data_IF_971288642930
#
_entry.id   IF_971288642930
#
_cell.length_a   1.000
_cell.length_b   1.000
_cell.length_c   1.000
_cell.angle_alpha   90.00
_cell.angle_beta   90.00
_cell.angle_gamma   90.00
#
_symmetry.space_group_name_H-M   'P 1'
#
loop_
_entity.id
_entity.type
_entity.pdbx_description
1 polymer ?
#
# COMPACT_ATOMS: atom_id res chain seq x y z
N UNK A 1 -8.98 12.62 -7.10
CA UNK A 1 -10.30 11.95 -6.55
C UNK A 1 -10.65 12.55 -5.09
N UNK A 2 -10.92 13.33 -4.76
CA UNK A 2 -10.79 14.28 -3.21
C UNK A 2 -12.04 13.90 -2.29
N UNK A 3 -13.09 13.29 -3.45
CA UNK A 3 -14.12 13.24 -2.28
C UNK A 3 -14.58 12.35 -1.60
N UNK A 4 -13.55 11.31 -1.37
CA UNK A 4 -13.43 10.26 -0.33
C UNK A 4 -12.85 10.35 0.68
N UNK A 5 -12.20 11.30 1.06
CA UNK A 5 -11.29 11.25 1.81
C UNK A 5 -11.80 12.74 2.80
N UNK A 6 -11.49 12.62 4.44
CA UNK A 6 -11.90 13.47 5.51
C UNK A 6 -11.01 14.30 5.51
N UNK A 7 -11.50 15.36 5.60
CA UNK A 7 -10.50 16.79 6.12
C UNK A 7 -11.00 17.16 7.82
N UNK A 8 -10.45 18.53 8.14
CA UNK A 8 -10.72 18.50 9.35
C UNK A 8 -12.33 19.05 9.13
N UNK A 9 -12.92 19.77 8.67
CA UNK A 9 -14.27 19.73 8.59
C UNK A 9 -15.54 18.13 8.44
N UNK A 10 -14.96 17.68 8.08
CA UNK A 10 -15.64 16.05 8.23
C UNK A 10 -15.49 15.07 9.64
N UNK A 11 -17.04 15.05 10.26
CA UNK A 11 -17.48 14.67 11.33
C UNK A 11 -17.17 12.99 11.31
N UNK A 12 -15.43 12.79 10.94
CA UNK A 12 -14.98 11.63 11.01
C UNK A 12 -13.78 11.13 11.52
N UNK A 13 -13.22 10.54 12.36
CA UNK A 13 -12.22 10.75 13.48
C UNK A 13 -10.91 10.01 12.28
N UNK A 14 -10.57 10.42 11.99
CA UNK A 14 -8.88 10.20 10.61
C UNK A 14 -7.18 10.59 11.00
N UNK A 15 -6.95 9.64 10.50
CA UNK A 15 -5.05 10.18 10.25
C UNK A 15 -4.64 9.47 8.76
N UNK A 16 -4.19 11.08 8.70
CA UNK A 16 -2.85 11.42 7.16
C UNK A 16 -1.43 10.25 7.99
N UNK A 17 -1.22 9.45 6.59
CA UNK A 17 0.64 9.11 6.82
C UNK A 17 0.73 9.64 5.50
N UNK A 18 1.99 10.39 5.63
CA UNK A 18 2.71 10.87 4.81
C UNK A 18 3.72 9.97 4.27
N UNK A 19 4.41 10.03 3.07
CA UNK A 19 5.69 9.16 1.93
C UNK A 19 6.44 9.40 2.85
N UNK A 20 6.95 10.80 4.25
CA UNK A 20 8.05 10.49 4.73
C UNK A 20 7.74 9.54 6.10
N UNK A 21 6.78 9.28 6.14
CA UNK A 21 6.49 8.66 7.60
C UNK A 21 6.75 7.75 6.94
N UNK A 22 5.99 7.08 5.89
CA UNK A 22 6.32 5.59 5.39
C UNK A 22 7.80 5.32 5.13
N UNK A 23 7.99 6.13 4.59
CA UNK A 23 9.64 6.02 4.26
C UNK A 23 10.35 5.80 5.40
N UNK A 24 9.63 5.85 7.00
CA UNK A 24 11.01 5.68 7.71
C UNK A 24 10.35 4.15 8.39
N UNK A 25 9.16 3.83 7.98
CA UNK A 25 9.15 2.38 9.05
C UNK A 25 8.87 1.65 7.74
N UNK A 26 9.27 1.67 6.38
CA UNK A 26 9.05 0.27 5.33
C UNK A 26 10.30 0.13 5.49
N UNK A 27 10.24 -1.06 5.88
CA UNK A 27 11.44 -2.37 5.61
C UNK A 27 11.51 -3.67 5.12
N UNK A 28 9.82 -2.93 4.08
CA UNK A 28 9.73 -4.35 3.36
C UNK A 28 8.25 -5.45 4.41
N UNK A 29 7.68 -4.88 5.06
CA UNK A 29 6.63 -5.42 5.70
C UNK A 29 5.29 -4.88 5.01
N UNK A 30 4.15 -5.51 5.17
CA UNK A 30 3.06 -5.10 4.07
C UNK A 30 2.80 -3.83 4.73
N UNK A 31 1.57 -3.41 4.27
CA UNK A 31 0.70 -2.11 4.36
C UNK A 31 0.15 -2.31 5.90
N UNK A 32 -0.35 -3.43 6.30
CA UNK A 32 -1.31 -3.16 8.25
C UNK A 32 -0.03 -2.97 8.84
N UNK A 33 1.13 -3.67 8.88
CA UNK A 33 2.30 -3.18 9.71
C UNK A 33 2.41 -1.54 10.02
N UNK A 34 3.17 -1.07 8.55
CA UNK A 34 2.93 0.00 8.53
C UNK A 34 1.50 1.03 9.17
N UNK A 35 0.82 0.44 9.30
CA UNK A 35 -0.86 0.97 10.16
C UNK A 35 -0.44 0.75 11.44
N UNK A 36 0.10 -0.21 11.96
CA UNK A 36 0.34 -0.33 12.78
C UNK A 36 0.07 0.19 14.54
N UNK A 37 0.97 1.87 13.97
CA UNK A 37 0.83 2.83 15.25
C UNK A 37 -0.50 3.48 14.77
N UNK A 38 -1.39 3.37 14.28
CA UNK A 38 -2.50 4.39 13.62
C UNK A 38 -3.40 3.95 14.72
N UNK A 39 -4.05 4.94 15.33
CA UNK A 39 -4.84 4.36 17.10
C UNK A 39 -6.32 3.99 16.69
N UNK A 40 -6.49 2.97 17.17
CA UNK A 40 -7.36 1.50 17.51
C UNK A 40 -7.28 0.77 16.07
N UNK A 41 -6.22 0.27 15.46
CA UNK A 41 -5.67 -0.80 14.65
C UNK A 41 -5.12 -1.98 15.03
N UNK A 42 -5.21 -3.08 14.72
CA UNK A 42 -4.54 -4.22 15.55
C UNK A 42 -4.32 -4.98 13.93
N UNK A 43 -2.81 -5.13 14.29
CA UNK A 43 -2.10 -6.22 13.02
C UNK A 43 -1.62 -7.58 13.45
N UNK A 44 -1.74 -8.38 12.64
CA UNK A 44 -1.58 -9.80 12.58
C UNK A 44 -0.48 -10.07 11.45
N UNK A 45 0.45 -11.10 11.69
CA UNK A 45 1.20 -11.59 10.51
C UNK A 45 1.45 -13.23 11.30
N UNK A 46 0.96 -14.23 9.87
CA UNK A 46 1.37 -15.76 10.01
C UNK A 46 2.55 -16.00 10.34
N UNK A 47 3.23 -15.25 9.67
CA UNK A 47 4.68 -15.24 9.55
C UNK A 47 5.40 -14.77 10.78
N UNK A 48 4.71 -13.76 11.67
CA UNK A 48 5.26 -12.94 12.72
C UNK A 48 6.11 -11.98 12.13
N UNK A 49 6.72 -12.04 10.87
CA UNK A 49 7.18 -10.75 10.33
C UNK A 49 6.92 -9.50 10.10
N UNK A 50 5.33 -9.89 9.96
CA UNK A 50 4.86 -8.47 9.25
C UNK A 50 4.91 -8.84 7.23
N UNK A 51 5.29 -9.74 6.87
CA UNK A 51 5.38 -9.66 5.19
C UNK A 51 5.17 -11.04 5.11
N UNK A 52 3.90 -10.97 4.19
CA UNK A 52 3.18 -12.41 3.46
C UNK A 52 1.76 -12.19 3.62
N UNK A 53 1.01 -13.28 4.69
CA UNK A 53 0.34 -13.53 5.27
C UNK A 53 -0.33 -12.44 6.64
N UNK A 54 -1.15 -11.26 6.18
CA UNK A 54 -1.08 -9.85 7.02
C UNK A 54 -2.57 -9.83 6.88
N UNK A 55 -3.00 -9.27 8.25
CA UNK A 55 -4.38 -8.86 8.82
C UNK A 55 -4.45 -7.33 9.27
N UNK A 56 -5.47 -6.26 9.48
CA UNK A 56 -5.59 -5.41 9.40
C UNK A 56 -7.08 -5.62 10.25
N UNK A 57 -6.95 -5.23 11.68
CA UNK A 57 -8.34 -4.96 12.18
C UNK A 57 -8.49 -3.91 12.69
N UNK A 58 -9.85 -2.58 12.57
CA UNK A 58 -9.62 -1.28 12.81
C UNK A 58 -10.88 -0.83 13.88
N UNK A 59 -10.91 -0.65 15.05
CA UNK A 59 -11.53 -0.82 16.49
C UNK A 59 -12.35 -1.79 16.23
N UNK A 60 -11.59 -2.99 16.27
CA UNK A 60 -12.45 -4.37 16.64
C UNK A 60 -12.96 -5.17 15.23
N UNK A 61 -13.20 -4.37 14.08
CA UNK A 61 -13.80 -4.72 13.11
C UNK A 61 -12.63 -5.37 11.97
N UNK A 62 -13.18 -6.28 11.25
CA UNK A 62 -12.13 -7.33 10.14
C UNK A 62 -11.97 -6.80 9.22
N UNK A 63 -11.08 -7.50 8.37
CA UNK A 63 -10.97 -6.72 6.91
C UNK A 63 -12.32 -6.71 5.84
N UNK A 64 -13.24 -7.57 5.83
CA UNK A 64 -14.33 -7.63 5.01
C UNK A 64 -15.46 -6.75 5.57
N UNK A 65 -15.13 -5.87 6.58
CA UNK A 65 -15.83 -4.31 7.28
C UNK A 65 -14.75 -3.33 6.72
N UNK A 66 -13.92 -3.03 6.04
CA UNK A 66 -12.86 -1.83 6.29
C UNK A 66 -12.44 -1.62 4.26
N UNK A 67 -12.93 -0.95 4.10
CA UNK A 67 -13.18 -0.25 2.46
C UNK A 67 -11.49 0.46 2.23
N UNK A 68 -11.02 -0.46 1.32
CA UNK A 68 -9.63 -0.49 0.77
C UNK A 68 -9.80 0.33 -0.30
N UNK A 69 -9.47 1.75 -0.96
CA UNK A 69 -8.95 1.96 -1.60
C UNK A 69 -7.46 2.73 -2.56
N UNK A 70 -7.59 2.55 -3.39
CA UNK A 70 -6.05 3.10 -4.41
C UNK A 70 -6.71 4.25 -5.37
N UNK A 71 -6.02 5.00 -5.25
CA UNK A 71 -6.69 6.14 -6.24
C UNK A 71 -8.37 6.32 -6.48
N UNK A 72 -9.03 5.90 -5.21
CA UNK A 72 -10.29 5.90 -5.69
C UNK A 72 -11.20 4.76 -5.78
N UNK A 73 -10.12 4.07 -6.66
CA UNK A 73 -10.64 2.65 -6.70
C UNK A 73 -10.34 1.68 -5.80
N UNK A 74 -12.04 0.72 -5.31
CA UNK A 74 -11.68 0.25 -4.58
C UNK A 74 -11.17 -1.25 -5.18
N UNK A 75 -10.49 -1.97 -3.61
CA UNK A 75 -9.45 -3.28 -3.95
C UNK A 75 -9.74 -4.65 -3.01
N UNK A 76 -11.03 -4.53 -2.06
CA UNK A 76 -11.57 -5.36 -1.87
C UNK A 76 -12.01 -6.35 -3.10
N UNK A 77 -11.91 -7.40 -2.82
CA UNK A 77 -12.34 -8.50 -3.31
C UNK A 77 -13.65 -8.90 -3.55
N UNK A 78 -14.64 -9.26 -4.35
CA UNK A 78 -16.27 -8.51 -4.34
C UNK A 78 -16.43 -9.95 -3.97
N UNK A 79 -15.45 -11.25 -4.05
CA UNK A 79 -16.77 -12.40 -2.97
C UNK A 79 -16.38 -12.00 -1.91
N UNK A 80 -15.21 -12.14 -1.40
CA UNK A 80 -14.46 -12.17 0.12
C UNK A 80 -15.33 -10.99 0.91
N UNK A 81 -14.82 -10.13 -0.12
CA UNK A 81 -14.75 -8.60 0.39
C UNK A 81 -13.71 -7.64 1.61
N UNK A 82 -12.76 -8.49 1.09
CA UNK A 82 -11.37 -8.56 1.86
C UNK A 82 -10.66 -8.18 0.95
N UNK A 83 -9.03 -7.54 1.35
CA UNK A 83 -7.90 -7.42 0.71
C UNK A 83 -6.86 -8.40 1.00
N UNK A 84 -6.47 -8.76 0.25
CA UNK A 84 -5.37 -10.07 0.55
C UNK A 84 -3.96 -9.23 0.26
N UNK A 85 -3.51 -8.63 1.13
CA UNK A 85 -2.14 -8.07 1.38
C UNK A 85 -1.14 -8.73 0.79
N UNK A 86 -0.79 -9.76 0.75
CA UNK A 86 0.49 -10.44 0.46
C UNK A 86 0.26 -10.47 -1.36
N UNK A 87 -1.04 -9.96 -1.65
CA UNK A 87 -1.11 -9.76 -3.71
C UNK A 87 -0.76 -7.97 -3.52
N UNK A 88 0.02 -7.19 -2.89
CA UNK A 88 0.32 -6.08 -2.96
C UNK A 88 1.96 -5.72 -2.47
N UNK A 89 3.37 -7.09 -2.75
CA UNK A 89 3.94 -6.84 -2.10
C UNK A 89 4.82 -5.69 -2.59
N UNK A 90 5.42 -4.95 -1.81
CA UNK A 90 6.35 -3.24 -2.04
C UNK A 90 5.28 -2.47 -2.34
N UNK A 91 3.62 -2.29 -1.82
CA UNK A 91 3.04 -1.30 -2.36
C UNK A 91 3.19 -0.20 -2.12
N UNK A 92 3.21 0.05 -0.92
CA UNK A 92 3.64 1.16 -0.19
C UNK A 92 4.80 1.86 -0.75
N UNK A 93 5.82 1.38 -1.07
CA UNK A 93 6.91 1.85 -1.47
C UNK A 93 6.22 3.04 -3.02
N UNK A 94 4.94 2.31 -3.53
CA UNK A 94 4.69 3.65 -4.87
C UNK A 94 3.66 4.72 -4.28
N UNK A 95 3.04 4.85 -3.42
CA UNK A 95 2.06 5.32 -2.18
C UNK A 95 2.78 6.49 -1.84
N UNK A 96 2.27 8.06 -2.10
CA UNK A 96 2.67 9.09 -1.78
C UNK A 96 1.99 9.43 -0.29
N UNK A 97 0.80 9.00 -0.02
CA UNK A 97 -0.04 8.83 1.09
C UNK A 97 -1.23 8.24 1.19
N UNK A 98 -1.51 8.17 2.95
CA UNK A 98 -2.85 7.02 3.15
C UNK A 98 -3.37 7.48 4.34
N UNK A 99 -4.92 7.68 3.92
CA UNK A 99 -5.72 8.22 4.83
C UNK A 99 -6.33 7.16 5.63
N UNK A 100 -6.32 6.80 6.86
CA UNK A 100 -7.36 5.89 7.64
C UNK A 100 -8.72 6.59 8.25
N UNK A 101 -9.45 6.30 7.80
CA UNK A 101 -10.84 6.89 8.28
C UNK A 101 -11.59 5.99 9.21
N UNK A 102 -11.56 6.00 10.55
CA UNK A 102 -12.21 5.00 11.43
C UNK A 102 -13.60 5.25 12.02
N UNK A 103 -14.17 4.30 11.59
CA UNK A 103 -16.13 3.42 11.64
C UNK A 103 -16.74 4.31 10.18
N UNK A 104 -17.77 4.60 10.62
CA UNK A 104 -18.86 4.41 9.41
C UNK A 104 -18.13 5.92 8.35
N UNK A 105 -18.02 5.69 7.46
CA UNK A 105 -17.34 6.84 6.66
C UNK A 105 -18.56 7.56 6.40
N UNK A 106 -18.50 8.61 4.95
CA UNK A 106 -19.32 8.87 4.33
C UNK A 106 -19.50 8.01 3.17
N UNK A 107 -20.88 7.75 2.60
CA UNK A 107 -21.77 7.07 1.64
C UNK A 107 -20.85 6.83 0.31
N UNK A 108 -19.82 7.88 0.01
CA UNK A 108 -18.98 7.94 -1.10
C UNK A 108 -17.56 6.47 -0.59
N UNK A 109 -17.63 6.24 0.32
CA UNK A 109 -16.28 4.72 0.43
C UNK A 109 -17.30 3.60 0.52
N UNK A 110 -18.34 3.42 -0.12
CA UNK A 110 -19.26 1.87 -0.09
C UNK A 110 -19.75 1.66 1.30
N UNK A 111 -20.56 0.35 1.26
CA UNK A 111 -21.74 -0.62 1.73
C UNK A 111 -20.25 -1.40 2.85
N UNK A 112 -19.32 -1.44 2.36
CA UNK A 112 -18.14 -2.43 3.53
C UNK A 112 -17.51 -1.23 4.14
N UNK A 113 -17.63 -0.02 4.04
CA UNK A 113 -16.87 0.48 5.00
C UNK A 113 -17.59 0.66 6.11
N UNK A 114 -17.86 0.23 7.32
CA UNK A 114 -18.84 -0.09 8.47
C UNK A 114 -17.81 0.21 9.64
N UNK A 115 -16.89 -0.58 9.42
CA UNK A 115 -15.40 -0.55 10.29
C UNK A 115 -14.13 0.69 10.05
N UNK A 116 -14.25 0.99 9.15
CA UNK A 116 -12.80 2.14 8.57
C UNK A 116 -12.97 1.93 6.80
N UNK A 117 -12.14 3.00 6.71
CA UNK A 117 -11.54 3.00 5.01
C UNK A 117 -10.48 3.45 5.24
N UNK A 118 -9.34 2.81 4.80
CA UNK A 118 -7.79 3.25 3.79
C UNK A 118 -8.16 3.57 2.78
N UNK A 119 -7.90 4.72 2.43
CA UNK A 119 -7.65 5.34 1.47
C UNK A 119 -5.78 5.51 1.10
N UNK A 120 -5.41 4.97 -0.41
CA UNK A 120 -4.43 4.98 -0.55
C UNK A 120 -4.13 5.94 -1.81
N UNK A 121 -3.20 7.24 -1.95
CA UNK A 121 -2.91 7.49 -3.10
C UNK A 121 -1.36 7.08 -3.61
N UNK A 122 -1.27 6.57 -4.79
CA UNK A 122 0.03 6.57 -5.85
C UNK A 122 1.08 8.01 -5.62
N UNK A 123 1.87 7.70 -5.74
CA UNK A 123 2.97 8.91 -6.24
C UNK A 123 2.78 9.55 -7.25
N UNK A 124 2.26 10.51 -7.48
CA UNK A 124 2.13 11.65 -9.13
C UNK A 124 3.60 11.49 -10.00
N UNK A 125 2.94 11.69 -11.04
CA UNK A 125 4.37 12.01 -12.29
C UNK A 125 5.19 12.99 -11.68
N UNK A 126 6.47 12.22 -11.83
CA UNK A 126 8.01 12.93 -11.42
C UNK A 126 7.60 13.98 -12.54
N UNK A 127 8.07 15.28 -12.22
CA UNK A 127 8.81 16.77 -13.64
C UNK A 127 9.62 16.46 -13.53
N UNK A 128 10.65 15.94 -12.99
CA UNK A 128 12.42 15.65 -13.00
C UNK A 128 12.66 14.09 -13.28
N UNK A 129 13.30 14.03 -13.84
CA UNK A 129 14.36 12.57 -14.03
C UNK A 129 14.65 12.21 -12.44
N UNK A 130 14.67 10.68 -12.30
CA UNK A 130 15.47 10.10 -11.33
C UNK A 130 15.69 9.14 -11.07
N UNK A 131 16.27 8.95 -10.24
CA UNK A 131 16.62 7.21 -9.64
C UNK A 131 16.81 7.21 -8.63
N UNK A 132 15.81 6.48 -7.44
CA UNK A 132 16.15 5.95 -6.37
C UNK A 132 16.48 4.66 -5.87
N UNK A 133 17.24 4.05 -5.09
CA UNK A 133 17.68 2.72 -4.80
C UNK A 133 17.48 2.69 -3.10
N UNK A 134 16.59 2.06 -2.65
CA UNK A 134 16.05 1.88 -0.93
C UNK A 134 16.58 0.21 -0.80
N UNK A 135 17.59 0.15 0.75
CA UNK A 135 17.88 -1.17 0.84
C UNK A 135 17.67 -1.13 2.09
N UNK A 136 17.07 -2.63 3.09
CA UNK A 136 17.06 -2.75 3.68
C UNK A 136 17.52 -4.28 4.64
N UNK A 137 18.11 -4.17 5.66
CA UNK A 137 18.40 -5.63 6.17
C UNK A 137 18.49 -5.82 7.37
N UNK A 138 17.91 -6.95 8.00
CA UNK A 138 16.99 -7.57 9.29
C UNK A 138 17.49 -8.65 9.66
N UNK A 139 16.98 -8.89 10.95
CA UNK A 139 16.86 -9.95 11.51
C UNK A 139 16.40 -11.28 10.52
N UNK A 140 16.57 -12.51 10.93
CA UNK A 140 16.17 -13.82 9.84
C UNK A 140 16.04 -13.29 8.41
N UNK A 141 17.42 -13.10 7.99
CA UNK A 141 17.84 -12.91 6.12
C UNK A 141 16.66 -11.57 5.78
N UNK A 142 15.54 -11.35 6.88
CA UNK A 142 15.18 -10.03 6.10
C UNK A 142 15.91 -9.38 5.41
N UNK A 143 15.22 -9.13 4.30
CA UNK A 143 15.96 -7.95 3.01
C UNK A 143 15.39 -7.35 2.54
N UNK A 144 15.19 -6.30 1.71
CA UNK A 144 14.15 -5.54 0.76
C UNK A 144 15.39 -4.51 0.26
N UNK A 145 15.16 -4.68 -1.04
CA UNK A 145 15.70 -4.05 -2.36
C UNK A 145 14.77 -3.32 -3.04
N UNK A 146 14.86 -2.06 -3.70
CA UNK A 146 13.71 -1.15 -4.04
C UNK A 146 14.52 -0.35 -5.23
N UNK A 147 14.07 -0.61 -6.45
CA UNK A 147 14.99 0.30 -7.57
C UNK A 147 13.31 1.16 -7.83
N UNK A 148 14.15 2.09 -8.01
CA UNK A 148 12.95 3.26 -8.84
C UNK A 148 13.14 4.17 -9.90
N UNK A 149 12.63 4.35 -10.81
CA UNK A 149 13.16 5.23 -11.85
C UNK A 149 12.42 6.03 -12.48
N UNK A 150 12.43 7.36 -12.99
CA UNK A 150 11.47 8.06 -13.77
C UNK A 150 11.89 9.09 -14.34
N UNK A 151 11.38 9.29 -15.93
CA UNK A 151 11.96 9.86 -16.89
C UNK A 151 11.74 11.67 -16.86
N UNK A 152 11.15 11.85 -15.96
CA UNK A 152 10.34 12.97 -15.65
C UNK A 152 9.80 13.73 -16.96
N UNK A 153 9.30 14.78 -17.03
CA UNK A 153 8.08 15.35 -18.03
C UNK A 153 8.86 15.27 -19.44
N UNK A 154 8.68 14.20 -20.52
CA UNK A 154 9.40 14.50 -21.53
C UNK A 154 7.87 15.41 -22.67
N UNK A 155 8.92 15.91 -23.58
CA UNK A 155 7.85 16.91 -24.16
C UNK A 155 7.06 17.57 -23.95
N UNK A 156 6.76 18.09 -22.51
CA UNK A 156 5.66 18.43 -22.22
C UNK A 156 4.17 18.14 -22.01
N UNK A 157 4.80 16.65 -22.27
CA UNK A 157 3.36 15.89 -22.45
C UNK A 157 3.19 14.87 -21.20
N UNK A 158 4.49 13.79 -21.54
CA UNK A 158 4.72 12.33 -21.51
C UNK A 158 5.22 12.18 -19.85
N UNK A 159 5.18 11.33 -19.16
CA UNK A 159 5.91 10.69 -17.93
C UNK A 159 5.94 8.95 -18.04
N UNK A 160 6.89 8.65 -17.49
CA UNK A 160 7.36 7.39 -17.19
C UNK A 160 7.87 7.39 -15.75
N UNK A 161 7.22 6.12 -15.00
CA UNK A 161 7.65 6.02 -13.64
C UNK A 161 7.89 4.27 -13.75
N UNK A 162 8.42 3.83 -13.47
CA UNK A 162 9.21 2.09 -12.86
C UNK A 162 9.56 2.24 -11.83
N UNK A 163 8.95 1.27 -10.89
CA UNK A 163 9.53 0.24 -9.43
C UNK A 163 9.56 -1.10 -9.85
N UNK A 164 11.09 -1.50 -9.73
CA UNK A 164 11.31 -3.21 -9.47
C UNK A 164 11.75 -3.36 -7.66
N UNK A 165 10.90 -4.45 -6.86
CA UNK A 165 11.04 -4.75 -5.63
C UNK A 165 11.47 -5.98 -5.52
N UNK A 166 12.47 -6.75 -4.97
CA UNK A 166 12.21 -7.76 -4.37
C UNK A 166 12.84 -7.71 -2.50
N UNK A 167 11.86 -8.39 -1.62
CA UNK A 167 11.91 -9.02 -0.66
C UNK A 167 11.47 -10.10 -0.58
N UNK A 168 12.72 -11.01 0.81
CA UNK A 168 12.74 -11.92 1.34
C UNK A 168 13.11 -11.80 2.58
N UNK A 169 12.74 -12.86 3.17
CA UNK A 169 12.88 -13.24 5.34
C UNK A 169 12.70 -14.90 5.23
N UNK A 170 13.29 -15.55 5.70
CA UNK A 170 13.66 -16.56 6.52
C UNK A 170 12.23 -16.78 7.44
N UNK A 171 11.82 -15.81 7.85
CA UNK A 171 10.77 -15.79 9.16
C UNK A 171 10.80 -16.13 10.52
N UNK A 172 10.66 -15.44 11.27
CA UNK A 172 11.05 -15.44 12.90
C UNK A 172 10.27 -17.30 12.98
N UNK A 173 9.06 -17.45 12.77
CA UNK A 173 8.32 -18.57 12.73
C UNK A 173 9.25 -19.83 11.96
N UNK A 174 9.11 -21.27 12.59
CA UNK A 174 9.38 -22.07 11.84
C UNK A 174 8.67 -22.43 10.55
N UNK A 175 9.19 -22.39 9.11
CA UNK A 175 8.59 -22.78 8.10
C UNK A 175 8.15 -21.17 7.52
N UNK A 176 8.33 -19.85 8.13
CA UNK A 176 7.85 -18.51 7.76
C UNK A 176 8.43 -18.14 6.28
N UNK A 177 9.45 -18.39 6.09
CA UNK A 177 9.94 -18.21 4.80
C UNK A 177 8.85 -17.28 3.88
N UNK A 178 9.51 -16.22 2.91
CA UNK A 178 8.68 -15.36 2.34
C UNK A 178 9.79 -14.89 1.36
N UNK A 179 9.75 -14.68 -0.14
CA UNK A 179 9.88 -14.37 -1.24
C UNK A 179 9.38 -13.75 -1.97
N UNK A 180 9.31 -12.51 -2.20
CA UNK A 180 8.29 -11.64 -2.97
C UNK A 180 9.50 -10.74 -3.63
N UNK A 181 8.47 -10.73 -5.18
CA UNK A 181 9.25 -9.97 -5.97
C UNK A 181 8.17 -9.30 -6.71
N UNK A 182 8.25 -8.02 -6.90
CA UNK A 182 6.91 -6.84 -7.58
C UNK A 182 7.24 -5.60 -8.43
N UNK A 183 6.79 -5.58 -9.28
CA UNK A 183 6.77 -4.34 -10.34
C UNK A 183 5.72 -3.15 -10.26
N UNK A 184 5.85 -2.02 -10.31
CA UNK A 184 5.02 -1.14 -10.14
C UNK A 184 5.33 -0.01 -11.79
N UNK A 185 4.52 -0.04 -12.63
CA UNK A 185 4.46 1.14 -13.82
C UNK A 185 3.57 2.05 -13.71
N UNK A 186 3.82 3.17 -13.82
CA UNK A 186 3.17 4.12 -14.61
C UNK A 186 3.47 5.03 -15.30
N UNK A 187 2.08 5.38 -16.18
CA UNK A 187 2.80 6.56 -17.64
C UNK A 187 1.29 7.44 -17.67
N UNK A 188 2.05 8.89 -17.73
CA UNK A 188 1.21 10.15 -17.90
C UNK A 188 1.31 10.41 -19.06
N UNK A 189 0.15 10.69 -19.05
CA UNK A 189 -0.75 11.88 -20.55
C UNK A 189 -0.57 13.38 -20.13
N UNK A 190 -0.30 14.60 -20.35
CA UNK A 190 -0.78 15.20 -19.63
C UNK A 190 -1.28 16.55 -21.35
N UNK A 191 -2.02 17.02 -21.15
CA UNK A 191 -1.92 17.72 -21.94
C UNK A 191 -3.18 19.28 -21.51
N UNK A 192 -3.44 20.57 -21.85
CA UNK A 192 -3.86 21.38 -21.22
C UNK A 192 -5.46 21.26 -20.56
N UNK A 193 -6.41 20.20 -21.13
CA UNK A 193 -7.55 20.15 -20.65
C UNK A 193 -7.52 18.58 -20.22
N UNK A 194 -6.56 17.92 -20.66
CA UNK A 194 -6.99 16.30 -19.94
C UNK A 194 -5.75 15.95 -19.62
N UNK A 195 -5.57 14.99 -18.38
CA UNK A 195 -4.93 14.47 -18.65
C UNK A 195 -5.28 12.50 -18.33
N UNK A 196 -4.80 11.62 -18.61
CA UNK A 196 -4.71 10.26 -18.51
C UNK A 196 -3.56 9.52 -17.56
N UNK A 197 -3.90 8.52 -16.97
CA UNK A 197 -2.57 8.04 -15.94
C UNK A 197 -3.27 7.03 -16.09
N UNK A 198 -2.19 6.00 -16.13
CA UNK A 198 -1.79 4.21 -16.35
C UNK A 198 -1.20 3.78 -15.26
N UNK A 199 -1.60 3.53 -14.74
CA UNK A 199 -1.25 2.30 -13.89
C UNK A 199 -1.09 0.92 -14.07
N UNK A 200 0.47 -0.09 -14.26
CA UNK A 200 0.01 -1.23 -13.88
C UNK A 200 0.86 -2.18 -12.62
N UNK A 201 0.69 -2.81 -11.67
CA UNK A 201 1.41 -3.58 -10.92
C UNK A 201 1.19 -4.85 -10.70
N UNK A 202 2.16 -5.93 -10.51
CA UNK A 202 1.75 -7.07 -10.36
C UNK A 202 3.14 -8.10 -8.88
N UNK A 203 3.25 -8.93 -8.83
CA UNK A 203 4.10 -9.31 -7.94
C UNK A 203 4.04 -11.17 -8.12
N UNK A 204 4.93 -11.73 -7.97
CA UNK A 204 5.64 -13.12 -8.02
C UNK A 204 5.84 -13.18 -6.66
N UNK A 205 4.88 -14.51 -5.58
CA UNK A 205 4.80 -14.29 -4.29
C UNK A 205 5.65 -15.68 -4.04
N UNK A 206 6.17 -15.86 -2.86
CA UNK A 206 5.93 -17.58 -2.08
C UNK A 206 6.11 -17.34 -1.19
N UNK A 207 5.25 -17.59 -0.37
CA UNK A 207 4.97 -17.61 0.72
C UNK A 207 4.58 -19.09 1.57
N UNK A 208 4.64 -18.98 2.63
CA UNK A 208 4.51 -20.56 3.62
C UNK A 208 3.44 -19.46 4.68
N UNK A 209 2.61 -20.45 4.72
CA UNK A 209 1.33 -20.28 6.06
C UNK A 209 2.29 -21.45 7.08
N UNK A 210 2.46 -20.70 8.27
CA UNK A 210 2.41 -21.06 9.49
C UNK A 210 1.54 -22.15 10.49
N UNK A 211 0.80 -23.21 9.56
CA UNK A 211 -0.33 -23.76 10.84
C UNK A 211 0.45 -24.77 10.99
N UNK A 212 0.32 -24.80 12.06
CA UNK A 212 0.44 -25.66 13.40
C UNK A 212 -0.73 -27.45 13.02
#
# INVERSE_FOLDING_TARGET
>A
VVSTRATAKTPVAFTNIGKAELKKVNFGQDIPYLLSMTPSTLTTSDAGAGIGYTTLRVRGTDGTRINITVNGIPMNDAESHNLFWVNMPDFSSSVKDMQVQRGAGTSTNGAGAFGASVNMQTEGASMKPYAEFNGSYGSFNTHKETVKVGTGLLNNHWTFDARLSNIGTDGYIDRASVDLNSYYLQGGYFAENTSVKLIAFAGKEKTYHAWN
#
